data_IF_565922535011
#
_entry.id   IF_565922535011
#
_cell.length_a   1.000
_cell.length_b   1.000
_cell.length_c   1.000
_cell.angle_alpha   90.00
_cell.angle_beta   90.00
_cell.angle_gamma   90.00
#
_symmetry.space_group_name_H-M   'P 1'
#
loop_
_entity.id
_entity.type
_entity.pdbx_description
1 polymer ?
#
# COMPACT_ATOMS: atom_id res chain seq x y z
N UNK A 1 -3.34 7.48 -17.44
CA UNK A 1 -4.76 6.61 -18.00
C UNK A 1 -4.64 5.63 -17.74
N UNK A 2 -3.33 5.00 -18.25
CA UNK A 2 -3.03 3.68 -18.43
C UNK A 2 -2.78 2.42 -17.05
N UNK A 3 -2.10 3.51 -15.89
CA UNK A 3 -1.31 3.08 -14.72
C UNK A 3 -2.94 2.52 -14.11
N UNK A 4 -3.85 3.83 -14.18
CA UNK A 4 -5.09 3.63 -13.18
C UNK A 4 -6.06 2.31 -13.95
N UNK A 5 -5.97 2.25 -15.13
CA UNK A 5 -6.47 0.82 -15.33
C UNK A 5 -6.04 -0.51 -15.32
N UNK A 6 -4.56 -0.31 -15.30
CA UNK A 6 -3.70 -1.94 -14.30
C UNK A 6 -3.64 -1.77 -13.02
N UNK A 7 -4.24 -0.30 -12.27
CA UNK A 7 -4.34 -0.78 -10.84
C UNK A 7 -5.84 -0.93 -10.79
N UNK A 8 -6.98 -0.76 -11.58
CA UNK A 8 -8.20 -0.97 -11.38
C UNK A 8 -8.69 -2.67 -11.71
N UNK A 9 -7.78 -3.46 -12.17
CA UNK A 9 -7.51 -4.38 -12.84
C UNK A 9 -6.73 -5.46 -11.31
N UNK A 10 -5.38 -5.06 -11.06
CA UNK A 10 -4.83 -5.86 -9.73
C UNK A 10 -6.21 -5.55 -8.82
N UNK A 11 -6.94 -4.53 -8.50
CA UNK A 11 -7.84 -4.78 -7.34
C UNK A 11 -9.45 -5.00 -8.06
N UNK A 12 -9.77 -5.84 -9.33
CA UNK A 12 -10.48 -5.97 -9.82
C UNK A 12 -11.57 -5.31 -9.31
N UNK A 13 -11.63 -4.28 -9.54
CA UNK A 13 -12.47 -3.13 -9.49
C UNK A 13 -12.82 -1.93 -10.83
N UNK A 14 -13.14 -2.16 -11.92
CA UNK A 14 -12.97 -1.56 -12.91
C UNK A 14 -13.55 0.03 -12.81
N UNK A 15 -14.57 -0.20 -11.98
CA UNK A 15 -15.50 1.65 -12.15
C UNK A 15 -15.17 1.95 -11.06
N UNK A 16 -14.11 2.03 -10.20
CA UNK A 16 -13.76 2.96 -8.89
C UNK A 16 -12.68 4.40 -9.55
N UNK A 17 -13.27 4.79 -8.69
CA UNK A 17 -12.75 6.69 -8.53
C UNK A 17 -11.17 6.42 -7.37
N UNK A 18 -9.94 6.91 -7.85
CA UNK A 18 -9.03 7.22 -7.28
C UNK A 18 -8.81 8.70 -6.50
N UNK A 19 -8.99 8.88 -5.13
CA UNK A 19 -8.79 10.32 -4.63
C UNK A 19 -7.41 10.25 -4.17
N UNK A 20 -6.81 11.38 -4.17
CA UNK A 20 -5.72 11.95 -3.70
C UNK A 20 -5.40 12.27 -2.11
N UNK A 21 -5.40 11.55 -1.09
CA UNK A 21 -5.31 11.60 0.35
C UNK A 21 -3.92 11.88 0.37
N UNK A 22 -2.55 11.63 0.29
CA UNK A 22 -1.33 12.19 0.44
C UNK A 22 -0.22 12.17 -0.66
N UNK A 23 0.04 13.26 -0.74
CA UNK A 23 1.35 13.16 -1.75
C UNK A 23 2.53 14.28 -0.98
N UNK A 24 4.08 14.08 -1.50
CA UNK A 24 5.06 14.67 -1.00
C UNK A 24 5.20 15.65 -2.05
N UNK A 25 5.81 16.56 -1.84
CA UNK A 25 6.14 17.85 -0.67
C UNK A 25 5.03 18.37 -0.23
N UNK A 26 3.80 18.20 -1.05
CA UNK A 26 2.69 19.12 -0.40
C UNK A 26 1.99 18.49 0.82
N UNK A 27 1.71 17.22 1.34
CA UNK A 27 1.27 17.33 2.58
C UNK A 27 2.49 16.68 3.69
N UNK A 28 4.02 17.12 3.46
CA UNK A 28 5.48 16.91 4.37
C UNK A 28 5.62 15.30 3.94
N UNK A 29 6.76 15.02 4.63
CA UNK A 29 7.98 13.90 4.52
C UNK A 29 7.39 12.93 5.82
N UNK A 30 6.50 13.62 6.30
CA UNK A 30 6.67 12.69 7.94
C UNK A 30 5.85 11.48 7.98
N UNK A 31 6.51 10.51 8.59
CA UNK A 31 5.58 9.35 8.57
C UNK A 31 4.44 8.98 9.03
N UNK A 32 4.65 10.31 10.56
CA UNK A 32 3.51 10.32 11.45
C UNK A 32 2.44 10.88 10.65
N UNK A 33 2.65 12.13 10.04
CA UNK A 33 1.47 12.89 8.94
C UNK A 33 1.06 11.46 8.30
N UNK A 34 1.84 10.62 7.47
CA UNK A 34 1.25 9.54 6.34
C UNK A 34 0.27 8.82 7.00
N UNK A 35 0.48 8.35 8.23
CA UNK A 35 -0.04 7.52 9.59
C UNK A 35 -1.49 7.66 10.05
N UNK A 36 -1.29 8.85 10.05
CA UNK A 36 -2.74 9.86 10.84
C UNK A 36 -3.90 9.15 9.24
N UNK A 37 -3.27 9.03 8.33
CA UNK A 37 -4.70 9.81 7.01
C UNK A 37 -4.59 8.16 6.73
N UNK A 38 -3.75 7.39 6.27
CA UNK A 38 -4.25 6.15 5.21
C UNK A 38 -3.93 4.88 5.76
N UNK A 39 -4.59 3.96 6.75
CA UNK A 39 -5.12 2.84 5.82
C UNK A 39 -6.49 1.73 6.88
N UNK A 40 -6.68 0.74 5.86
CA UNK A 40 -8.28 0.36 5.96
C UNK A 40 -8.17 -0.37 7.89
N UNK A 41 -6.65 -0.49 8.34
CA UNK A 41 -7.00 -0.74 9.97
C UNK A 41 -6.12 0.61 10.42
N UNK A 42 -6.84 0.67 11.67
CA UNK A 42 -6.21 2.28 12.02
C UNK A 42 -4.71 1.84 12.79
N UNK A 43 -3.82 2.88 12.27
CA UNK A 43 -2.53 2.62 12.81
C UNK A 43 -2.20 3.02 14.37
N UNK A 44 -2.10 1.34 14.73
CA UNK A 44 -2.13 1.31 16.47
C UNK A 44 -1.07 1.96 17.14
N UNK A 45 0.58 1.56 15.94
CA UNK A 45 1.57 2.63 16.47
C UNK A 45 2.12 1.88 17.78
N UNK A 46 1.91 0.19 17.98
CA UNK A 46 2.12 -0.81 18.87
C UNK A 46 2.94 -1.41 18.08
N UNK A 47 4.20 -1.09 17.19
CA UNK A 47 5.27 -2.04 17.34
C UNK A 47 5.06 -3.39 16.63
N UNK A 48 3.75 -3.73 16.09
CA UNK A 48 3.49 -5.06 15.87
C UNK A 48 3.49 -4.69 14.76
N UNK A 49 3.03 -6.68 13.87
CA UNK A 49 2.64 -6.32 12.94
C UNK A 49 1.30 -6.66 12.23
N UNK A 50 0.91 -6.66 11.59
CA UNK A 50 -1.05 -7.05 11.53
C UNK A 50 -1.11 -7.55 10.53
N UNK A 51 -2.07 -8.42 10.37
CA UNK A 51 -2.76 -9.30 9.62
C UNK A 51 -3.06 -8.42 8.49
N UNK A 52 -2.77 -8.91 7.02
CA UNK A 52 -4.27 -8.59 5.88
C UNK A 52 -3.90 -9.46 4.79
N UNK A 53 -4.97 -10.49 4.53
CA UNK A 53 -5.08 -11.59 3.74
C UNK A 53 -5.09 -10.93 2.49
N UNK A 54 -5.13 -9.59 2.22
CA UNK A 54 -5.81 -8.89 1.10
C UNK A 54 -5.02 -7.71 0.07
N UNK A 55 -3.88 -7.71 1.49
CA UNK A 55 -2.47 -7.03 1.14
C UNK A 55 -1.67 -7.58 -0.18
N UNK A 56 -1.42 -6.56 -0.86
CA UNK A 56 -0.59 -7.52 -2.31
C UNK A 56 0.60 -6.28 -2.79
N UNK A 57 1.72 -6.52 -2.99
CA UNK A 57 2.63 -5.71 -3.59
C UNK A 57 2.33 -5.41 -5.58
N UNK A 58 2.33 -4.52 -5.61
CA UNK A 58 2.81 -4.16 -7.33
C UNK A 58 3.96 -3.33 -7.82
N UNK A 59 4.15 -3.07 -9.09
CA UNK A 59 4.61 -2.68 -10.04
C UNK A 59 4.36 -2.58 -11.05
N UNK A 60 4.59 -1.16 -11.46
CA UNK A 60 4.05 -0.51 -12.72
C UNK A 60 4.72 -0.35 -13.54
N UNK A 61 6.07 0.08 -13.47
CA UNK A 61 6.78 0.67 -14.04
C UNK A 61 8.03 0.04 -13.55
N UNK A 62 8.83 -0.96 -14.49
CA UNK A 62 9.94 -1.31 -14.22
C UNK A 62 11.74 -1.36 -14.93
N UNK A 63 12.39 -1.11 -14.59
CA UNK A 63 13.94 -0.22 -15.73
C UNK A 63 14.41 -1.68 -16.48
N UNK A 64 13.95 -2.60 -16.40
CA UNK A 64 14.04 -3.91 -16.87
C UNK A 64 13.24 -4.20 -17.80
N UNK A 65 12.00 -3.89 -18.18
CA UNK A 65 11.14 -4.05 -19.03
C UNK A 65 10.04 -5.52 -18.09
N UNK A 66 10.11 -5.47 -16.78
CA UNK A 66 9.02 -6.36 -16.27
C UNK A 66 7.90 -5.66 -16.43
N UNK A 67 6.86 -6.38 -17.46
CA UNK A 67 5.45 -5.77 -17.49
C UNK A 67 4.79 -5.24 -16.01
N UNK A 68 3.71 -4.36 -15.78
CA UNK A 68 3.01 -4.22 -14.80
C UNK A 68 2.93 -5.64 -13.65
N UNK A 69 3.52 -5.91 -12.43
CA UNK A 69 3.30 -7.71 -11.93
C UNK A 69 2.66 -7.47 -10.56
N UNK A 70 1.94 -7.93 -10.14
CA UNK A 70 0.80 -8.39 -9.04
C UNK A 70 1.45 -8.89 -7.86
N UNK A 71 2.11 -8.85 -7.03
CA UNK A 71 2.04 -10.01 -5.57
C UNK A 71 1.94 -9.80 -4.91
N UNK A 72 1.05 -11.08 -4.99
CA UNK A 72 -0.03 -11.57 -3.73
C UNK A 72 0.86 -11.78 -2.23
N UNK A 73 0.07 -11.87 -1.26
CA UNK A 73 0.71 -12.04 0.00
C UNK A 73 0.48 -13.80 0.07
N UNK A 74 1.75 -14.62 0.61
CA UNK A 74 1.56 -15.50 1.37
C UNK A 74 0.07 -16.06 2.23
N UNK A 75 -0.33 -16.50 2.55
CA UNK A 75 -1.55 -17.01 3.15
C UNK A 75 -0.93 -17.23 4.57
N UNK A 76 0.04 -17.99 4.46
CA UNK A 76 0.51 -18.88 5.15
C UNK A 76 1.12 -17.75 6.54
N UNK A 77 2.03 -16.65 5.93
CA UNK A 77 2.33 -15.52 6.95
C UNK A 77 2.02 -14.14 6.90
N UNK A 78 0.55 -14.48 6.46
CA UNK A 78 -0.45 -13.07 6.54
C UNK A 78 -0.18 -11.93 7.70
N UNK A 79 -0.20 -12.60 8.98
CA UNK A 79 0.09 -11.70 10.12
C UNK A 79 1.35 -10.93 10.03
N UNK A 80 2.01 -11.27 9.33
CA UNK A 80 3.24 -10.13 8.95
C UNK A 80 2.85 -9.72 7.59
N UNK A 81 1.55 -9.05 7.13
CA UNK A 81 1.67 -8.19 6.12
C UNK A 81 1.89 -6.52 6.05
N UNK A 82 1.62 -6.05 7.49
CA UNK A 82 1.87 -4.50 7.66
C UNK A 82 3.02 -4.47 8.84
N UNK A 83 3.47 -4.00 9.35
CA UNK A 83 4.29 -3.48 10.37
C UNK A 83 3.70 -2.16 10.87
N UNK A 84 2.92 -2.08 12.11
CA UNK A 84 2.66 -0.59 12.59
C UNK A 84 3.39 -0.35 13.93
N UNK A 85 4.39 0.79 13.11
CA UNK A 85 5.49 0.77 14.20
C UNK A 85 5.65 2.74 13.54
N UNK A 86 5.31 4.04 14.26
CA UNK A 86 4.97 5.35 13.87
C UNK A 86 6.37 5.98 14.09
N UNK A 87 7.93 5.47 14.21
CA UNK A 87 9.15 5.97 14.38
C UNK A 87 9.38 5.81 12.89
N UNK A 88 8.83 4.79 12.34
CA UNK A 88 9.61 4.44 10.70
C UNK A 88 8.32 4.51 9.54
N UNK A 89 8.77 4.60 8.35
CA UNK A 89 7.71 4.45 7.16
C UNK A 89 7.18 3.43 7.06
N UNK A 90 6.23 3.17 6.39
CA UNK A 90 5.13 1.98 6.53
C UNK A 90 6.33 1.14 5.74
N UNK A 91 6.38 -0.17 6.25
CA UNK A 91 7.16 -1.20 5.93
C UNK A 91 5.82 -2.36 5.90
N UNK A 92 6.25 -3.29 4.74
CA UNK A 92 5.08 -4.26 3.75
C UNK A 92 5.76 -5.41 3.34
#
# INVERSE_FOLDING_TARGET
MEHTKKLNEFYCKFNQHWELIYKTPHDDFDAKTFHSRYTAIPWTSDNSNKSDTTAFLFTLTNPHGIPPTKYCINPTVAENAVRHYSTFDPIF
#
